data_IF_299815026356
#
_entry.id   IF_299815026356
#
_cell.length_a   1.000
_cell.length_b   1.000
_cell.length_c   1.000
_cell.angle_alpha   90.00
_cell.angle_beta   90.00
_cell.angle_gamma   90.00
#
_symmetry.space_group_name_H-M   'P 1'
#
loop_
_entity.id
_entity.type
_entity.pdbx_description
1 polymer ?
#
# COMPACT_ATOMS: atom_id res chain seq x y z
N UNK A 1 9.64 -9.84 14.49
CA UNK A 1 9.21 -11.15 14.44
C UNK A 1 8.55 -11.70 15.93
N UNK A 2 9.07 -11.00 16.91
CA UNK A 2 8.47 -11.11 18.13
C UNK A 2 6.73 -11.59 18.18
N UNK A 3 5.87 -11.10 17.41
CA UNK A 3 4.39 -11.28 17.53
C UNK A 3 4.07 -12.85 16.93
N UNK A 4 5.30 -13.09 15.37
CA UNK A 4 4.72 -14.54 15.27
C UNK A 4 5.24 -15.64 15.87
N UNK A 5 6.73 -15.62 16.55
CA UNK A 5 7.05 -16.06 17.66
C UNK A 5 5.98 -16.56 18.82
N UNK A 6 5.54 -15.63 18.98
CA UNK A 6 4.56 -15.64 20.08
C UNK A 6 3.06 -16.32 19.77
N UNK A 7 2.60 -15.88 18.33
CA UNK A 7 1.50 -16.65 18.01
C UNK A 7 1.77 -18.34 17.58
N UNK A 8 2.72 -18.85 17.00
CA UNK A 8 3.00 -20.23 17.01
C UNK A 8 3.77 -20.59 17.77
N UNK A 9 4.08 -20.45 19.19
CA UNK A 9 4.45 -21.02 20.37
C UNK A 9 3.03 -21.15 21.52
N UNK A 10 2.20 -20.21 21.76
CA UNK A 10 1.03 -20.47 21.75
C UNK A 10 0.07 -21.58 21.10
N UNK A 11 0.15 -21.46 19.70
CA UNK A 11 -0.30 -22.99 19.03
C UNK A 11 0.27 -24.08 19.20
N UNK A 12 0.99 -24.43 19.67
CA UNK A 12 2.37 -25.12 19.66
C UNK A 12 2.01 -25.74 21.13
N UNK A 13 1.54 -24.92 22.14
CA UNK A 13 1.13 -25.16 23.50
C UNK A 13 0.11 -25.50 23.63
N UNK A 14 -1.08 -24.79 23.29
CA UNK A 14 -2.51 -24.68 23.22
C UNK A 14 -3.41 -25.38 22.30
N UNK A 15 -2.94 -25.76 21.04
CA UNK A 15 -3.39 -25.94 19.71
C UNK A 15 -3.85 -24.87 19.15
N UNK A 16 -4.27 -25.18 17.61
CA UNK A 16 -4.52 -24.57 16.34
C UNK A 16 -5.85 -23.28 17.09
N UNK A 17 -6.93 -23.98 17.72
CA UNK A 17 -8.29 -23.40 18.40
C UNK A 17 -7.77 -22.63 19.61
N UNK A 18 -6.85 -22.50 19.94
CA UNK A 18 -6.55 -21.17 21.09
C UNK A 18 -6.39 -20.07 20.51
N UNK A 19 -5.88 -20.15 19.16
CA UNK A 19 -5.24 -18.75 18.60
C UNK A 19 -6.27 -18.19 17.59
N UNK A 20 -7.47 -18.93 17.29
CA UNK A 20 -8.79 -18.70 16.45
C UNK A 20 -8.79 -16.99 16.93
N UNK A 21 -9.38 -17.01 18.55
CA UNK A 21 -10.03 -15.83 19.04
C UNK A 21 -9.20 -14.87 19.19
N UNK A 22 -7.91 -14.77 18.67
CA UNK A 22 -6.46 -13.69 18.49
C UNK A 22 -6.71 -13.37 17.25
N UNK A 23 -7.12 -14.18 16.41
CA UNK A 23 -6.64 -13.60 14.80
C UNK A 23 -8.13 -13.33 14.13
N UNK A 24 -9.11 -13.60 14.75
CA UNK A 24 -10.99 -13.31 14.49
C UNK A 24 -10.93 -11.91 14.55
N UNK A 25 -10.16 -10.99 16.20
CA UNK A 25 -10.22 -10.04 16.27
C UNK A 25 -8.69 -9.39 17.06
N UNK A 26 -7.75 -9.56 15.68
CA UNK A 26 -6.48 -8.60 16.19
C UNK A 26 -6.26 -7.49 17.58
N UNK A 27 -7.42 -6.64 17.36
CA UNK A 27 -7.01 -5.44 17.84
C UNK A 27 -7.95 -5.66 19.79
N UNK A 28 -8.56 -6.94 19.34
CA UNK A 28 -8.98 -7.41 21.36
C UNK A 28 -8.44 -8.33 21.87
N UNK A 29 -7.28 -8.92 21.02
CA UNK A 29 -6.30 -9.68 21.33
C UNK A 29 -5.25 -9.08 21.77
N UNK A 30 -4.92 -10.41 23.57
CA UNK A 30 -3.95 -9.02 24.32
C UNK A 30 -2.56 -9.95 23.41
N UNK A 31 -2.11 -10.59 22.87
CA UNK A 31 -1.11 -10.85 21.79
C UNK A 31 -1.01 -9.86 20.75
N UNK A 32 -1.18 -9.32 19.91
CA UNK A 32 -1.73 -7.92 19.03
C UNK A 32 -1.44 -6.98 19.83
N UNK A 33 -2.18 -6.38 21.60
CA UNK A 33 -1.89 -5.33 22.05
C UNK A 33 -0.38 -5.36 22.53
N UNK A 34 0.40 -6.15 22.80
CA UNK A 34 1.93 -5.77 22.51
C UNK A 34 2.73 -5.34 21.65
N UNK A 35 2.47 -4.81 20.76
CA UNK A 35 3.66 -4.91 19.13
C UNK A 35 1.86 -4.01 18.15
N UNK A 36 2.01 -2.91 19.20
CA UNK A 36 1.00 -1.80 18.45
C UNK A 36 1.40 -1.35 17.55
N UNK A 37 3.13 -1.26 16.87
CA UNK A 37 3.32 -0.83 15.35
C UNK A 37 2.51 -1.69 14.27
N UNK A 38 2.59 -3.12 14.59
CA UNK A 38 1.79 -4.02 13.97
C UNK A 38 0.36 -3.71 13.96
N UNK A 39 -0.34 -3.06 14.68
CA UNK A 39 -1.71 -3.26 14.45
C UNK A 39 -2.18 -1.62 14.47
N UNK A 40 -1.21 -0.84 13.83
CA UNK A 40 -1.32 0.85 13.38
C UNK A 40 -1.36 0.43 11.84
N UNK A 41 -0.68 -0.65 11.39
CA UNK A 41 -0.73 -1.32 9.35
C UNK A 41 -1.73 -2.44 9.99
N UNK A 42 -2.80 -1.80 9.28
CA UNK A 42 -4.35 -2.43 8.64
C UNK A 42 -3.88 -3.67 7.89
N UNK A 43 -2.59 -3.05 6.89
CA UNK A 43 -2.96 -4.14 5.85
C UNK A 43 -2.17 -4.97 6.62
N UNK A 44 -0.42 -4.67 7.19
CA UNK A 44 -0.20 -6.04 7.72
C UNK A 44 -0.76 -6.78 9.03
N UNK A 45 -1.86 -6.23 9.46
CA UNK A 45 -2.62 -7.14 10.57
C UNK A 45 -3.29 -7.70 9.52
N UNK A 46 -3.74 -7.66 8.97
CA UNK A 46 -4.66 -8.83 7.89
C UNK A 46 -4.09 -9.56 7.29
N UNK A 47 -2.96 -9.42 6.78
CA UNK A 47 -1.90 -10.08 6.11
C UNK A 47 -1.87 -11.45 6.73
N UNK A 48 -1.46 -10.86 8.34
CA UNK A 48 -1.18 -12.46 9.29
C UNK A 48 -2.47 -12.44 9.93
N UNK A 49 -3.30 -12.12 10.03
CA UNK A 49 -4.48 -12.90 10.39
C UNK A 49 -5.02 -13.88 9.36
N UNK A 50 -5.25 -13.67 8.24
CA UNK A 50 -5.56 -13.99 7.25
C UNK A 50 -5.11 -15.33 6.61
N UNK A 51 -3.95 -15.17 6.66
CA UNK A 51 -3.18 -16.54 6.60
C UNK A 51 -3.12 -17.61 7.78
N UNK A 52 -2.74 -16.74 8.95
CA UNK A 52 -3.18 -17.89 10.18
C UNK A 52 -4.48 -18.66 9.72
N UNK A 53 -5.29 -17.78 9.80
CA UNK A 53 -6.55 -18.22 9.76
C UNK A 53 -6.66 -19.48 8.81
N UNK A 54 -6.47 -19.50 7.43
CA UNK A 54 -5.77 -20.76 6.25
C UNK A 54 -5.30 -21.93 6.88
N UNK A 55 -4.28 -21.19 7.73
CA UNK A 55 -3.87 -22.23 8.16
C UNK A 55 -4.14 -23.05 9.65
N UNK A 56 -5.17 -22.67 9.76
CA UNK A 56 -6.43 -23.04 11.11
C UNK A 56 -7.10 -23.60 10.86
N UNK A 57 -7.89 -23.03 9.23
CA UNK A 57 -8.95 -24.18 8.70
C UNK A 57 -8.09 -25.29 7.93
N UNK A 58 -6.61 -25.65 7.92
CA UNK A 58 -6.11 -27.17 7.66
C UNK A 58 -6.61 -27.73 6.10
N UNK A 59 -7.01 -26.47 5.58
CA UNK A 59 -7.70 -27.06 4.05
C UNK A 59 -6.63 -26.58 3.08
N UNK A 60 -5.53 -26.25 3.16
CA UNK A 60 -4.68 -25.69 2.27
C UNK A 60 -2.87 -26.82 2.38
N UNK A 61 -2.19 -27.54 1.31
CA UNK A 61 -0.80 -27.78 1.25
C UNK A 61 0.11 -26.62 1.41
N UNK A 62 1.07 -26.60 2.48
CA UNK A 62 2.26 -25.77 2.57
C UNK A 62 2.57 -25.42 1.76
N UNK A 63 2.68 -26.37 -0.02
CA UNK A 63 3.46 -25.18 -1.33
C UNK A 63 2.59 -24.23 -1.91
N UNK A 64 1.28 -24.47 -1.58
CA UNK A 64 0.26 -24.22 -2.08
C UNK A 64 0.06 -22.48 -1.13
N UNK A 65 0.17 -22.53 0.31
CA UNK A 65 0.47 -21.60 0.78
C UNK A 65 1.13 -20.72 0.82
N UNK A 66 2.35 -21.10 0.44
CA UNK A 66 3.76 -20.73 -0.03
C UNK A 66 3.57 -19.46 -1.25
N UNK A 67 2.81 -20.46 -2.62
CA UNK A 67 2.62 -19.76 -3.55
C UNK A 67 1.53 -18.40 -3.21
N UNK A 68 0.45 -18.76 -2.50
CA UNK A 68 -0.13 -17.58 -2.22
C UNK A 68 0.67 -16.34 -1.77
N UNK A 69 1.39 -16.82 -0.62
CA UNK A 69 2.39 -15.66 0.10
C UNK A 69 3.32 -14.72 -0.58
N UNK A 70 3.72 -15.35 -1.59
CA UNK A 70 4.58 -15.24 -2.94
C UNK A 70 3.44 -14.37 -4.05
N UNK A 71 2.30 -14.90 -4.24
CA UNK A 71 1.45 -14.24 -5.17
C UNK A 71 1.28 -12.42 -4.38
N UNK A 72 1.06 -12.69 -3.50
CA UNK A 72 0.23 -11.77 -2.38
C UNK A 72 1.34 -10.49 -2.33
N UNK A 73 2.60 -11.11 -2.12
CA UNK A 73 3.92 -10.34 -2.01
C UNK A 73 4.13 -9.08 -3.25
N UNK A 74 3.70 -10.32 -4.80
CA UNK A 74 4.57 -9.69 -6.11
C UNK A 74 3.50 -8.12 -6.37
N UNK A 75 1.99 -8.91 -6.10
CA UNK A 75 0.59 -8.34 -6.12
C UNK A 75 0.94 -6.80 -5.12
N UNK A 76 1.04 -6.72 -3.66
CA UNK A 76 1.15 -5.36 -3.01
C UNK A 76 2.81 -4.52 -3.92
N UNK A 77 3.20 -5.37 -4.25
CA UNK A 77 4.93 -4.94 -5.15
C UNK A 77 4.26 -3.80 -5.92
N UNK A 78 3.55 -4.28 -7.10
CA UNK A 78 3.01 -3.39 -8.38
C UNK A 78 1.90 -3.00 -7.86
N UNK A 79 1.48 -3.04 -6.75
CA UNK A 79 0.47 -2.06 -6.52
C UNK A 79 1.44 -0.82 -5.95
N UNK A 80 2.26 -1.11 -4.76
CA UNK A 80 3.42 -0.08 -4.76
C UNK A 80 3.90 0.78 -5.61
N UNK A 81 4.29 0.09 -6.95
CA UNK A 81 4.52 0.79 -8.14
C UNK A 81 3.54 1.68 -9.00
N UNK A 82 2.49 1.37 -8.91
CA UNK A 82 1.52 1.92 -9.86
C UNK A 82 1.40 3.49 -9.75
N UNK A 83 1.91 4.08 -8.03
CA UNK A 83 1.76 5.78 -8.02
C UNK A 83 3.26 6.67 -9.07
N UNK A 84 4.48 5.77 -8.83
CA UNK A 84 5.34 6.07 -9.49
C UNK A 84 4.96 6.38 -10.83
N UNK A 85 4.63 4.82 -11.72
CA UNK A 85 4.30 5.30 -12.84
C UNK A 85 3.33 6.48 -13.53
N UNK A 86 2.27 6.38 -12.16
CA UNK A 86 1.05 8.19 -12.77
C UNK A 86 2.15 9.26 -12.62
N UNK A 87 3.17 9.55 -11.36
CA UNK A 87 4.41 10.40 -11.51
C UNK A 87 4.83 10.87 -12.49
N UNK A 88 5.55 9.90 -13.09
CA UNK A 88 6.20 9.66 -14.71
C UNK A 88 5.74 10.33 -15.67
N UNK A 89 4.08 9.93 -16.02
CA UNK A 89 3.18 9.89 -16.63
C UNK A 89 2.97 11.97 -16.80
N UNK A 90 2.96 12.12 -15.75
CA UNK A 90 2.44 13.48 -15.38
C UNK A 90 4.14 14.35 -16.07
N UNK A 91 5.07 13.72 -15.70
CA UNK A 91 6.57 14.73 -15.62
C UNK A 91 6.90 14.26 -16.94
N UNK A 92 6.58 13.39 -18.08
CA UNK A 92 6.44 13.41 -19.38
C UNK A 92 5.91 14.64 -20.04
N UNK A 93 4.36 14.78 -20.05
CA UNK A 93 3.95 16.11 -19.92
C UNK A 93 4.35 17.24 -19.64
N UNK A 94 5.08 17.67 -18.21
CA UNK A 94 4.94 18.95 -17.84
C UNK A 94 6.10 20.05 -18.95
N UNK A 95 7.00 19.05 -20.01
CA UNK A 95 8.22 20.11 -20.49
C UNK A 95 6.83 21.00 -22.03
N UNK A 96 5.77 20.00 -22.30
CA UNK A 96 5.34 20.56 -23.24
C UNK A 96 4.05 21.43 -22.67
N UNK A 97 4.09 21.76 -21.66
CA UNK A 97 3.38 22.58 -21.01
C UNK A 97 3.65 24.05 -20.43
N UNK A 98 5.10 23.78 -20.65
CA UNK A 98 6.31 24.78 -20.52
C UNK A 98 6.22 25.64 -21.72
N UNK A 99 6.47 25.03 -22.65
CA UNK A 99 6.23 25.23 -23.69
C UNK A 99 5.03 26.42 -24.56
N UNK A 100 3.92 25.99 -24.06
CA UNK A 100 2.79 26.53 -24.49
C UNK A 100 2.55 28.09 -23.44
N UNK A 101 3.04 27.92 -22.06
CA UNK A 101 3.07 28.53 -20.92
C UNK A 101 4.22 29.83 -21.61
N UNK A 102 5.02 29.63 -22.55
CA UNK A 102 5.88 30.53 -22.64
C UNK A 102 5.44 31.10 -23.70
N UNK A 103 4.80 30.34 -25.21
CA UNK A 103 4.32 31.09 -25.77
C UNK A 103 2.86 31.95 -25.50
N UNK A 104 1.80 31.62 -24.93
CA UNK A 104 1.15 32.56 -24.18
C UNK A 104 1.62 33.87 -23.22
N UNK A 105 2.63 33.95 -22.40
CA UNK A 105 3.38 34.66 -22.01
C UNK A 105 3.48 36.09 -23.30
N UNK A 106 4.42 35.43 -24.42
CA UNK A 106 4.74 36.60 -25.63
C UNK A 106 3.41 36.86 -26.05
N UNK A 107 2.49 36.33 -25.77
CA UNK A 107 1.14 37.02 -27.08
C UNK A 107 0.14 37.76 -25.80
N UNK A 108 0.55 37.66 -24.58
CA UNK A 108 0.23 38.11 -23.85
C UNK A 108 0.48 39.55 -23.75
N UNK A 109 2.52 39.63 -23.91
CA UNK A 109 3.04 40.78 -23.91
C UNK A 109 2.66 41.44 -25.42
N UNK A 110 2.57 40.93 -26.30
CA UNK A 110 2.46 41.75 -27.58
C UNK A 110 1.21 42.05 -27.81
N UNK A 111 0.36 41.68 -26.79
CA UNK A 111 -1.55 42.32 -27.03
C UNK A 111 -1.38 43.43 -26.45
N UNK A 112 -0.74 43.55 -24.75
CA UNK A 112 -0.69 44.98 -24.22
C UNK A 112 0.14 46.17 -25.14
N UNK A 113 1.29 45.76 -25.75
CA UNK A 113 1.92 46.44 -26.37
C UNK A 113 0.89 47.01 -27.52
N UNK A 114 0.32 46.10 -27.85
CA UNK A 114 -0.61 47.03 -28.96
C UNK A 114 -1.47 47.48 -28.68
N UNK A 115 -1.78 47.37 -27.74
CA UNK A 115 -3.08 48.55 -26.78
C UNK A 115 -2.70 49.54 -26.63
N UNK A 116 -1.30 49.73 -26.06
CA UNK A 116 -0.87 50.77 -25.87
C UNK A 116 -0.11 51.66 -27.20
N UNK A 117 0.07 51.11 -28.31
CA UNK A 117 -0.04 51.64 -29.32
C UNK A 117 -1.16 52.87 -29.92
N UNK A 118 -2.16 52.50 -29.54
CA UNK A 118 -3.62 52.98 -30.23
C UNK A 118 -3.88 53.81 -28.98
N UNK A 119 -3.69 54.27 -27.53
CA UNK A 119 -4.23 55.25 -26.85
C UNK A 119 -2.94 56.28 -26.98
N UNK A 120 -2.18 56.14 -27.67
CA UNK A 120 -0.80 57.22 -27.62
C UNK A 120 -1.68 57.80 -29.37
#
# INVERSE_FOLDING_TARGET
LGLIYEILNKSRREGMMAIEGDIEDAAASPIFAKYPAVLKDERMTAYICDYLRIMSSGNMAPHELEGLFDMELFSLKEELEHPSHAVTGIADGMPGFGIVAAVLGIVVTMASLGEGDQAA
#
